data_IF_392038242267
#
_entry.id   IF_392038242267
#
_cell.length_a   1.000
_cell.length_b   1.000
_cell.length_c   1.000
_cell.angle_alpha   90.00
_cell.angle_beta   90.00
_cell.angle_gamma   90.00
#
_symmetry.space_group_name_H-M   'P 1'
#
loop_
_entity.id
_entity.type
_entity.pdbx_description
1 polymer ?
#
# COMPACT_ATOMS: atom_id res chain seq x y z
N UNK A 1 -2.01 -2.49 -23.42
CA UNK A 1 -0.41 -2.45 -22.13
C UNK A 1 -1.08 -0.66 -21.36
N UNK A 2 -0.66 -1.23 -20.21
CA UNK A 2 -0.09 -0.04 -19.54
C UNK A 2 0.14 1.03 -19.80
N UNK A 3 0.23 2.56 -19.35
CA UNK A 3 0.93 3.12 -19.73
C UNK A 3 2.07 3.59 -19.32
N UNK A 4 3.51 3.58 -19.54
CA UNK A 4 4.51 4.23 -18.52
C UNK A 4 4.26 5.18 -17.68
N UNK A 5 3.25 6.41 -17.59
CA UNK A 5 3.03 7.04 -16.59
C UNK A 5 2.17 6.09 -15.66
N UNK A 6 1.09 5.33 -15.92
CA UNK A 6 0.61 4.23 -15.06
C UNK A 6 1.73 3.46 -14.41
N UNK A 7 2.89 3.18 -14.77
CA UNK A 7 3.65 1.93 -14.39
C UNK A 7 5.08 2.45 -13.58
N UNK A 8 5.10 3.73 -13.59
CA UNK A 8 5.98 4.68 -12.96
C UNK A 8 5.02 5.09 -11.67
N UNK A 9 4.29 5.65 -11.56
CA UNK A 9 3.26 6.02 -10.40
C UNK A 9 3.00 4.59 -9.58
N UNK A 10 2.72 3.74 -9.96
CA UNK A 10 2.38 2.38 -9.05
C UNK A 10 3.66 1.63 -8.44
N UNK A 11 4.90 2.07 -9.35
CA UNK A 11 6.12 1.80 -8.84
C UNK A 11 6.38 2.42 -7.89
N UNK A 12 6.29 3.69 -7.73
CA UNK A 12 6.75 4.73 -7.01
C UNK A 12 6.16 4.73 -5.46
N UNK A 13 4.94 4.35 -5.73
CA UNK A 13 3.60 4.05 -4.05
C UNK A 13 4.40 2.92 -4.01
N UNK A 14 4.57 1.83 -4.78
CA UNK A 14 5.77 0.58 -3.98
C UNK A 14 6.76 1.04 -3.20
N UNK A 15 7.68 1.59 -4.19
CA UNK A 15 8.62 2.24 -3.07
C UNK A 15 8.76 2.59 -1.74
N UNK A 16 7.35 3.54 -1.94
CA UNK A 16 6.92 4.96 -0.81
C UNK A 16 6.42 3.53 0.34
N UNK A 17 5.61 2.77 -0.12
CA UNK A 17 5.21 1.92 0.72
C UNK A 17 6.27 0.93 1.81
N UNK A 18 7.47 0.51 1.07
CA UNK A 18 8.23 -0.37 1.55
C UNK A 18 9.09 0.64 2.30
N UNK A 19 9.25 1.85 2.60
CA UNK A 19 10.13 3.21 3.24
C UNK A 19 9.65 3.31 4.72
N UNK A 20 7.95 3.16 4.48
CA UNK A 20 6.96 3.36 5.34
C UNK A 20 6.71 1.81 6.29
N UNK A 21 6.56 3.09 8.14
CA UNK A 21 6.06 1.76 8.50
C UNK A 21 4.93 1.50 8.75
N UNK A 22 4.80 -0.24 8.65
CA UNK A 22 3.50 -0.65 8.38
C UNK A 22 2.03 -0.02 9.62
N UNK A 23 1.23 0.36 9.31
CA UNK A 23 0.06 0.80 10.28
C UNK A 23 0.18 1.89 10.60
N UNK A 24 1.12 3.17 10.13
CA UNK A 24 1.17 4.58 9.96
C UNK A 24 0.05 5.05 9.47
N UNK A 25 -0.23 6.35 9.94
CA UNK A 25 -1.18 6.77 8.59
C UNK A 25 -0.77 7.53 7.42
N UNK A 26 0.46 7.39 7.37
CA UNK A 26 1.16 7.57 6.16
C UNK A 26 1.37 6.56 5.41
N UNK A 27 1.34 5.15 5.97
CA UNK A 27 1.26 3.80 5.12
C UNK A 27 -0.08 3.73 4.65
N UNK A 28 -1.09 3.70 5.70
CA UNK A 28 -2.38 3.11 4.57
C UNK A 28 -2.52 4.27 3.94
N UNK A 29 -2.42 5.74 3.79
CA UNK A 29 -2.55 7.32 3.09
C UNK A 29 -1.92 6.02 1.44
N UNK A 30 -0.45 5.91 1.36
CA UNK A 30 0.11 5.67 0.24
C UNK A 30 -0.89 4.06 0.12
N UNK A 31 -1.36 3.39 0.38
CA UNK A 31 -1.76 2.18 0.63
C UNK A 31 -2.91 2.20 -0.73
N UNK A 32 -3.89 3.12 0.31
CA UNK A 32 -4.92 3.67 -0.44
C UNK A 32 -5.17 4.08 -1.63
N UNK A 33 -3.97 4.78 -1.94
CA UNK A 33 -3.72 5.55 -3.47
C UNK A 33 -3.45 4.25 -4.23
N UNK A 34 -2.35 3.47 -3.82
CA UNK A 34 -1.75 2.37 -4.85
C UNK A 34 -3.50 2.05 -4.81
N UNK A 35 -3.80 1.19 -4.15
CA UNK A 35 -5.35 0.11 -4.24
C UNK A 35 -6.14 1.18 -5.02
N UNK A 36 -6.54 2.37 -5.26
CA UNK A 36 -7.32 3.28 -5.68
C UNK A 36 -7.25 2.90 -7.27
N UNK A 37 -5.34 3.22 -7.44
CA UNK A 37 -4.47 3.14 -8.92
C UNK A 37 -4.53 1.89 -9.89
N UNK A 38 -4.35 0.76 -8.88
CA UNK A 38 -4.89 -0.72 -9.58
C UNK A 38 -5.91 -1.20 -9.23
N UNK A 39 -6.94 -0.95 -8.71
CA UNK A 39 -8.57 -1.74 -8.27
C UNK A 39 -7.83 -2.95 -6.86
N UNK A 40 -6.72 -2.55 -6.42
CA UNK A 40 -6.68 -4.12 -5.78
C UNK A 40 -7.38 -3.50 -4.18
N UNK A 41 -7.60 -4.92 -3.72
CA UNK A 41 -8.29 -4.26 -2.19
C UNK A 41 -7.28 -4.31 -1.15
N UNK A 42 -7.16 -3.87 -0.07
CA UNK A 42 -6.11 -3.88 0.88
C UNK A 42 -5.05 -4.91 1.42
N UNK A 43 -5.99 -5.95 1.40
CA UNK A 43 -5.52 -7.05 1.71
C UNK A 43 -4.63 -7.95 0.43
N UNK A 44 -4.83 -7.23 -0.40
CA UNK A 44 -4.03 -7.72 -1.80
C UNK A 44 -2.58 -7.12 -1.64
N UNK A 45 -2.35 -5.85 -1.07
CA UNK A 45 -1.37 -4.69 -1.42
C UNK A 45 -0.27 -4.99 -0.52
N UNK A 46 -1.12 -5.57 1.06
CA UNK A 46 -0.44 -6.16 2.37
C UNK A 46 0.34 -7.33 1.72
N UNK A 47 0.11 -8.01 0.95
CA UNK A 47 0.41 -9.32 0.60
C UNK A 47 1.20 -9.50 -0.23
N UNK A 48 1.28 -8.39 -1.15
CA UNK A 48 2.58 -7.78 -2.15
C UNK A 48 3.38 -7.28 -1.67
N UNK A 49 3.46 -6.93 -0.30
CA UNK A 49 4.36 -6.41 0.76
C UNK A 49 5.28 -7.31 1.46
N UNK A 50 4.48 -9.04 1.52
CA UNK A 50 4.26 -10.04 2.21
C UNK A 50 4.16 -9.92 3.88
N UNK A 51 3.04 -8.73 4.14
CA UNK A 51 2.38 -8.62 5.36
C UNK A 51 1.64 -9.09 5.48
N UNK A 52 1.00 -9.15 6.72
CA UNK A 52 -0.48 -9.44 7.20
C UNK A 52 -0.80 -8.36 7.94
N UNK A 53 -2.65 -8.40 7.56
CA UNK A 53 -3.56 -7.47 8.55
C UNK A 53 -3.03 -7.38 9.81
N UNK A 54 -2.42 -8.19 10.12
CA UNK A 54 -2.03 -8.24 12.01
C UNK A 54 -0.50 -7.66 11.63
N UNK A 55 0.01 -7.67 11.10
CA UNK A 55 1.32 -6.71 10.85
C UNK A 55 1.49 -5.43 10.58
N UNK A 56 0.56 -5.30 9.85
CA UNK A 56 -0.05 -4.16 9.46
C UNK A 56 -1.32 -3.12 9.80
N UNK A 57 -1.72 -3.72 11.57
CA UNK A 57 -2.92 -2.87 11.90
C UNK A 57 -3.43 -1.67 11.57
N UNK A 58 -4.36 -1.20 11.51
CA UNK A 58 -4.97 -0.25 10.95
C UNK A 58 -4.65 1.32 11.57
N UNK A 59 -4.60 2.20 11.54
CA UNK A 59 -4.25 3.26 12.60
C UNK A 59 -5.58 3.55 13.34
N UNK A 60 -5.47 3.82 14.64
CA UNK A 60 -6.77 3.05 15.44
C UNK A 60 -7.66 1.79 15.95
N UNK A 61 -6.86 0.71 15.13
CA UNK A 61 -6.97 -0.52 16.02
C UNK A 61 -5.95 -1.28 16.72
N UNK A 62 -4.37 -0.58 16.96
CA UNK A 62 -3.95 -0.76 17.85
C UNK A 62 -4.31 -0.57 19.10
N UNK A 63 -5.38 -1.73 19.70
CA UNK A 63 -5.82 -1.44 21.15
C UNK A 63 -5.10 -2.46 22.08
#
# INVERSE_FOLDING_TARGET
MPSRAFLERRNALWARLRSLTPGTPDFEATLEELAALTGWNRERVLAGLGLTPAEAPRPGEAR
#
